data_IF_296707155737
#
_entry.id   IF_296707155737
#
_cell.length_a   1.000
_cell.length_b   1.000
_cell.length_c   1.000
_cell.angle_alpha   90.00
_cell.angle_beta   90.00
_cell.angle_gamma   90.00
#
_symmetry.space_group_name_H-M   'P 1'
#
loop_
_entity.id
_entity.type
_entity.pdbx_description
1 polymer ?
#
# COMPACT_ATOMS: atom_id res chain seq x y z
N UNK A 1 18.49 11.52 0.74
CA UNK A 1 17.36 10.45 -0.31
C UNK A 1 16.87 9.10 0.21
N UNK A 2 15.62 9.25 0.20
CA UNK A 2 14.57 8.21 0.83
C UNK A 2 14.99 6.70 -0.05
N UNK A 3 14.93 5.95 0.94
CA UNK A 3 15.67 4.23 -0.08
C UNK A 3 14.24 4.01 -0.16
N UNK A 4 13.72 3.84 -1.61
CA UNK A 4 12.40 3.28 -2.63
C UNK A 4 12.49 1.88 -1.75
N UNK A 5 11.53 1.33 -1.79
CA UNK A 5 11.31 -0.26 -1.64
C UNK A 5 11.19 -0.73 -2.95
N UNK A 6 11.85 -1.70 -2.86
CA UNK A 6 11.31 -2.55 -4.56
C UNK A 6 9.76 -2.80 -4.67
N UNK A 7 9.02 -2.47 -5.78
CA UNK A 7 7.71 -2.78 -6.02
C UNK A 7 7.86 -3.32 -6.69
N UNK A 8 6.81 -4.90 -7.31
CA UNK A 8 6.37 -5.21 -8.63
C UNK A 8 5.17 -4.93 -8.94
N UNK A 9 5.10 -5.01 -10.20
CA UNK A 9 3.95 -5.11 -11.28
C UNK A 9 2.52 -5.50 -10.33
N UNK A 10 2.54 -6.68 -9.86
CA UNK A 10 1.71 -7.08 -9.22
C UNK A 10 1.12 -6.45 -7.49
N UNK A 11 2.26 -5.91 -7.37
CA UNK A 11 1.87 -5.02 -5.78
C UNK A 11 1.30 -3.77 -6.60
N UNK A 12 1.28 -3.16 -7.60
CA UNK A 12 0.84 -1.97 -8.46
C UNK A 12 -0.48 -2.24 -8.89
N UNK A 13 -0.76 -3.85 -9.36
CA UNK A 13 -2.21 -4.34 -9.75
C UNK A 13 -2.88 -4.42 -8.33
N UNK A 14 -2.44 -5.20 -7.03
CA UNK A 14 -3.17 -5.04 -6.07
C UNK A 14 -3.99 -3.65 -5.68
N UNK A 15 -3.05 -2.71 -5.59
CA UNK A 15 -3.37 -0.99 -5.37
C UNK A 15 -4.45 -0.58 -6.10
N UNK A 16 -3.98 -0.99 -7.84
CA UNK A 16 -5.05 -0.50 -8.44
C UNK A 16 -6.42 -1.13 -8.30
N UNK A 17 -6.64 -2.58 -7.58
CA UNK A 17 -7.88 -3.44 -7.58
C UNK A 17 -8.25 -2.86 -6.62
N UNK A 18 -7.72 -2.40 -5.43
CA UNK A 18 -8.10 -2.35 -3.69
C UNK A 18 -8.51 -0.50 -3.94
N UNK A 19 -8.12 0.08 -4.78
CA UNK A 19 -8.57 1.46 -4.97
C UNK A 19 -9.77 1.88 -6.06
N UNK A 20 -10.21 0.67 -6.57
CA UNK A 20 -11.07 0.45 -7.28
C UNK A 20 -11.09 1.63 -8.49
N UNK A 21 -10.17 1.58 -9.00
CA UNK A 21 -9.85 2.41 -10.30
C UNK A 21 -10.75 1.58 -11.27
N UNK A 22 -11.18 2.66 -12.62
CA UNK A 22 -11.98 2.10 -13.80
C UNK A 22 -10.66 1.73 -14.81
N UNK A 23 -11.41 1.07 -15.50
CA UNK A 23 -10.20 0.17 -16.37
C UNK A 23 -9.45 -0.91 -16.03
N UNK A 24 -8.94 -1.22 -16.93
CA UNK A 24 -7.56 -2.58 -16.27
C UNK A 24 -6.02 -1.71 -16.08
N UNK A 25 -6.16 -2.97 -14.80
CA UNK A 25 -4.52 -3.23 -14.21
C UNK A 25 -3.73 -2.71 -15.00
N UNK A 26 -3.42 -3.47 -16.02
CA UNK A 26 -2.57 -3.24 -17.24
C UNK A 26 -2.28 -1.99 -18.03
N UNK A 27 -3.38 -1.01 -17.99
CA UNK A 27 -3.19 -0.03 -18.95
C UNK A 27 -3.21 1.35 -17.70
N UNK A 28 -3.26 0.85 -16.56
CA UNK A 28 -2.51 1.80 -15.39
C UNK A 28 -1.25 1.53 -15.46
N UNK A 29 -0.64 -0.12 -15.39
CA UNK A 29 0.94 -0.19 -15.30
C UNK A 29 1.45 0.71 -16.70
N UNK A 30 1.03 0.64 -17.74
CA UNK A 30 1.70 1.33 -19.07
C UNK A 30 1.94 3.24 -19.02
N UNK A 31 0.25 3.39 -18.12
CA UNK A 31 0.47 4.78 -17.63
C UNK A 31 1.47 5.31 -16.99
N UNK A 32 2.34 5.90 -16.77
CA UNK A 32 3.91 7.06 -16.33
C UNK A 32 3.04 6.97 -15.32
N UNK A 33 1.86 8.00 -15.06
CA UNK A 33 1.68 9.10 -13.70
C UNK A 33 1.14 7.98 -12.99
N UNK A 34 0.18 7.09 -13.69
CA UNK A 34 -0.72 5.91 -12.74
C UNK A 34 0.54 5.29 -12.15
N UNK A 35 1.40 4.69 -12.59
CA UNK A 35 2.27 3.52 -12.33
C UNK A 35 3.27 4.46 -11.30
N UNK A 36 3.04 5.78 -10.90
CA UNK A 36 4.14 6.05 -10.25
C UNK A 36 3.23 6.46 -8.64
N UNK A 37 1.99 7.04 -9.18
CA UNK A 37 1.05 6.73 -8.02
C UNK A 37 0.84 5.47 -7.05
N UNK A 38 0.28 4.73 -7.94
CA UNK A 38 0.83 3.11 -7.46
C UNK A 38 1.53 2.68 -6.87
N UNK A 39 2.38 2.74 -7.08
CA UNK A 39 4.28 2.60 -6.97
C UNK A 39 4.34 3.14 -5.43
N UNK A 40 4.09 4.24 -4.90
CA UNK A 40 3.88 5.01 -3.87
C UNK A 40 2.86 4.60 -2.62
N UNK A 41 1.71 4.00 -3.59
CA UNK A 41 0.36 3.42 -2.32
C UNK A 41 1.30 2.03 -1.94
N UNK A 42 1.52 1.13 -2.86
CA UNK A 42 2.48 -0.35 -2.53
C UNK A 42 3.74 0.01 -1.61
N UNK A 43 4.36 1.50 -1.94
CA UNK A 43 5.59 1.14 -1.24
C UNK A 43 5.05 1.59 0.16
N UNK A 44 4.42 2.54 0.56
CA UNK A 44 3.41 2.57 1.76
C UNK A 44 2.63 1.54 2.75
N UNK A 45 2.13 1.04 1.56
CA UNK A 45 1.48 -0.35 2.42
C UNK A 45 2.58 -1.17 2.91
N UNK A 46 3.64 -1.56 2.13
CA UNK A 46 4.73 -2.60 2.82
C UNK A 46 5.07 -2.10 3.75
N UNK A 47 5.57 -0.84 3.30
CA UNK A 47 5.95 -0.27 5.03
C UNK A 47 5.70 0.04 6.16
N UNK A 48 3.89 -0.26 6.03
CA UNK A 48 2.76 -0.87 6.85
C UNK A 48 3.29 -2.41 7.35
N UNK A 49 2.99 -3.24 6.25
CA UNK A 49 2.93 -4.84 6.27
C UNK A 49 4.18 -5.07 7.08
N UNK A 50 5.38 -4.01 6.96
CA UNK A 50 6.56 -4.55 7.37
C UNK A 50 6.48 -4.78 9.23
N UNK A 51 6.28 -5.54 10.07
CA UNK A 51 6.48 -5.82 11.13
C UNK A 51 7.41 -4.49 11.79
N UNK A 52 7.14 -3.20 12.08
CA UNK A 52 8.08 -2.60 12.61
C UNK A 52 8.22 -3.34 14.33
N UNK A 53 9.62 -3.50 14.55
CA UNK A 53 9.95 -3.54 15.79
C UNK A 53 9.89 -2.09 16.81
N UNK A 54 9.13 -1.42 16.21
CA UNK A 54 8.30 -0.53 17.20
C UNK A 54 7.11 -1.86 18.11
N UNK A 55 7.57 -1.05 19.54
CA UNK A 55 6.93 -1.05 20.39
C UNK A 55 4.82 -0.76 20.16
N UNK A 56 4.22 -1.70 19.76
CA UNK A 56 3.10 -1.22 19.75
C UNK A 56 2.29 -1.05 21.71
N UNK A 57 2.68 0.87 21.89
CA UNK A 57 2.01 0.82 23.10
C UNK A 57 0.63 0.07 23.49
N UNK A 58 0.33 -0.61 24.29
CA UNK A 58 -0.25 -1.22 24.59
C UNK A 58 -1.99 -1.38 24.80
N UNK A 59 -1.85 0.52 24.52
CA UNK A 59 -3.07 1.46 25.25
C UNK A 59 -4.23 1.91 23.76
N UNK A 60 -3.80 1.27 22.57
CA UNK A 60 -4.36 1.18 21.49
C UNK A 60 -5.49 0.31 21.03
N UNK A 61 -5.38 -1.03 22.01
CA UNK A 61 -6.34 -2.29 21.84
C UNK A 61 -7.55 -1.84 22.75
N UNK A 62 -8.31 -0.92 23.24
CA UNK A 62 -9.27 -0.36 24.32
C UNK A 62 -10.04 0.03 23.33
N UNK A 63 -10.41 0.16 22.13
CA UNK A 63 -11.68 0.45 21.75
C UNK A 63 -12.28 -0.44 20.93
N UNK A 64 -12.93 -1.45 21.63
CA UNK A 64 -14.61 -1.28 22.45
C UNK A 64 -15.38 -2.81 22.12
N UNK A 65 -15.12 -3.92 22.36
CA UNK A 65 -15.90 -4.60 22.85
C UNK A 65 -17.22 -4.00 23.27
N UNK A 66 -18.52 -3.96 22.89
CA UNK A 66 -19.54 -3.59 23.33
C UNK A 66 -20.86 -4.29 22.06
N UNK A 67 -21.58 -5.25 22.87
CA UNK A 67 -22.84 -5.62 22.43
C UNK A 67 -23.58 -4.94 21.98
#
# INVERSE_FOLDING_TARGET
MTKRLPVSDLEIAREHRLGRYSGSAADAITNPAMRICLTNLAEMRKKREQPADQPLDGKCRAAGDSE
#
